data_IF_559213673778
#
_entry.id   IF_559213673778
#
_cell.length_a   1.000
_cell.length_b   1.000
_cell.length_c   1.000
_cell.angle_alpha   90.00
_cell.angle_beta   90.00
_cell.angle_gamma   90.00
#
_symmetry.space_group_name_H-M   'P 1'
#
loop_
_entity.id
_entity.type
_entity.pdbx_description
1 polymer ?
#
# COMPACT_ATOMS: atom_id res chain seq x y z
N UNK A 1 1.02 -8.01 -14.77
CA UNK A 1 -0.49 -6.82 -15.28
C UNK A 1 -0.14 -5.73 -15.24
N UNK A 2 0.01 -5.25 -13.57
CA UNK A 2 0.33 -3.26 -13.71
C UNK A 2 0.94 -3.34 -14.88
N UNK A 3 2.36 -3.42 -15.07
CA UNK A 3 3.03 -3.11 -15.93
C UNK A 3 2.18 -3.13 -17.57
N UNK A 4 1.70 -4.22 -17.56
CA UNK A 4 1.00 -4.69 -19.30
C UNK A 4 -0.03 -3.25 -19.20
N UNK A 5 -0.81 -3.10 -18.03
CA UNK A 5 -1.86 -1.89 -18.41
C UNK A 5 -1.38 -0.09 -18.18
N UNK A 6 0.18 -0.23 -18.14
CA UNK A 6 0.84 0.69 -18.05
C UNK A 6 0.45 1.79 -16.52
N UNK A 7 -0.35 0.99 -15.37
CA UNK A 7 -0.26 1.71 -13.95
C UNK A 7 0.54 0.97 -13.03
N UNK A 8 0.92 2.72 -12.71
CA UNK A 8 1.87 2.65 -11.27
C UNK A 8 1.26 2.16 -9.81
N UNK A 9 1.58 1.43 -8.92
CA UNK A 9 1.68 1.11 -7.67
C UNK A 9 2.41 1.18 -6.71
N UNK A 10 2.21 0.96 -5.52
CA UNK A 10 3.61 0.87 -4.05
C UNK A 10 2.82 -0.58 -3.17
N UNK A 11 4.48 -0.90 -3.82
CA UNK A 11 4.12 -2.02 -3.09
C UNK A 11 4.68 -2.07 -1.25
N UNK A 12 4.09 -2.45 -0.17
CA UNK A 12 4.18 -2.12 0.94
C UNK A 12 4.95 -3.58 1.65
N UNK A 13 6.11 -3.26 2.10
CA UNK A 13 6.86 -4.51 2.82
C UNK A 13 6.84 -4.79 3.88
N UNK A 14 7.18 -5.86 4.31
CA UNK A 14 7.74 -6.26 6.00
C UNK A 14 8.10 -7.40 5.94
N UNK A 15 8.92 -7.35 7.17
CA UNK A 15 10.35 -8.82 7.24
C UNK A 15 9.46 -9.47 8.49
N UNK A 16 8.51 -10.26 8.58
CA UNK A 16 8.24 -10.88 9.49
C UNK A 16 8.51 -12.54 9.46
N UNK A 17 8.48 -13.19 10.69
CA UNK A 17 8.50 -14.55 11.18
C UNK A 17 7.87 -15.43 9.44
N UNK A 18 8.22 -15.38 8.99
CA UNK A 18 7.96 -16.64 7.33
C UNK A 18 8.53 -15.93 6.41
N UNK A 19 8.96 -14.82 6.49
CA UNK A 19 9.31 -14.17 5.00
C UNK A 19 10.50 -14.87 4.22
N UNK A 20 10.89 -15.87 4.96
CA UNK A 20 11.98 -16.71 4.49
C UNK A 20 11.34 -17.81 3.46
N UNK A 21 9.72 -18.23 3.67
CA UNK A 21 9.23 -19.01 2.51
C UNK A 21 9.04 -18.62 1.51
N UNK A 22 9.83 -18.45 0.33
CA UNK A 22 10.18 -18.10 -1.08
C UNK A 22 8.98 -18.47 -1.56
N UNK A 23 8.20 -19.71 -1.35
CA UNK A 23 7.19 -20.38 -1.77
C UNK A 23 5.62 -19.26 -2.00
N UNK A 24 5.70 -18.71 -0.87
CA UNK A 24 4.53 -17.43 -0.65
C UNK A 24 5.13 -16.05 -0.48
N UNK A 25 6.70 -15.71 -0.03
CA UNK A 25 7.11 -14.24 -0.14
C UNK A 25 8.11 -13.92 -1.25
N UNK A 26 8.22 -12.55 -1.57
CA UNK A 26 9.08 -12.45 -2.34
C UNK A 26 10.49 -12.28 -1.68
N UNK A 27 11.43 -12.50 -2.51
CA UNK A 27 12.75 -12.52 -2.07
C UNK A 27 12.91 -10.56 -2.05
N UNK A 28 14.38 -10.15 -1.32
CA UNK A 28 14.43 -8.84 -1.44
C UNK A 28 15.16 -8.42 -3.16
N UNK A 29 15.59 -9.56 -3.34
CA UNK A 29 16.14 -9.50 -4.78
C UNK A 29 14.65 -8.96 -5.89
N UNK A 30 13.48 -9.95 -5.77
CA UNK A 30 12.39 -9.82 -6.27
C UNK A 30 11.63 -8.27 -6.08
N UNK A 31 12.02 -7.54 -4.67
CA UNK A 31 11.48 -6.47 -4.69
C UNK A 31 12.17 -5.42 -5.15
N UNK A 32 13.53 -5.59 -5.31
CA UNK A 32 14.28 -4.73 -6.40
C UNK A 32 14.00 -4.38 -7.57
N UNK A 33 13.90 -5.78 -8.08
CA UNK A 33 13.03 -5.63 -9.30
C UNK A 33 11.95 -4.92 -9.65
N UNK A 34 10.98 -4.93 -8.56
CA UNK A 34 10.07 -4.26 -8.80
C UNK A 34 10.17 -2.66 -8.83
N UNK A 35 11.02 -2.36 -8.07
CA UNK A 35 11.44 -0.88 -8.13
C UNK A 35 12.39 -0.41 -9.64
N UNK A 36 12.72 -1.46 -9.51
CA UNK A 36 13.59 -1.02 -11.15
C UNK A 36 12.20 -1.01 -12.52
N UNK A 37 11.36 -2.09 -12.29
CA UNK A 37 10.43 -2.07 -13.04
C UNK A 37 9.67 -0.19 -12.88
N UNK A 38 9.97 0.67 -12.10
CA UNK A 38 9.53 1.57 -11.66
C UNK A 38 7.90 1.75 -10.87
N UNK A 39 8.10 0.72 -9.89
CA UNK A 39 7.33 0.69 -8.75
C UNK A 39 7.43 1.58 -7.70
N UNK A 40 6.73 1.95 -6.84
CA UNK A 40 7.15 2.28 -5.93
C UNK A 40 7.16 1.07 -4.62
N UNK A 41 8.44 0.99 -3.68
CA UNK A 41 8.56 0.27 -2.63
C UNK A 41 8.29 0.81 -1.42
N UNK A 42 7.23 0.87 -0.58
CA UNK A 42 6.70 1.79 0.42
C UNK A 42 7.14 0.90 1.76
N UNK A 43 7.38 1.01 2.82
CA UNK A 43 7.36 0.42 4.28
C UNK A 43 5.77 -0.12 4.90
N UNK A 44 6.23 -1.42 5.06
CA UNK A 44 4.90 -1.56 6.46
C UNK A 44 5.81 -2.48 7.53
N UNK A 45 6.80 -1.59 8.25
CA UNK A 45 6.91 -1.70 9.15
C UNK A 45 7.93 -3.76 9.03
N UNK A 46 8.84 -3.99 10.15
CA UNK A 46 9.49 -4.89 10.12
C UNK A 46 8.62 -5.86 10.48
N UNK A 47 8.17 -6.16 11.45
CA UNK A 47 7.33 -7.54 12.24
C UNK A 47 6.16 -7.50 11.85
N UNK A 48 5.32 -6.64 11.07
CA UNK A 48 3.94 -6.49 10.64
C UNK A 48 3.08 -6.13 12.30
N UNK A 49 3.74 -5.74 13.50
CA UNK A 49 3.08 -6.00 14.94
C UNK A 49 2.11 -4.44 14.42
N UNK A 50 1.20 -4.11 15.88
CA UNK A 50 0.17 -3.13 15.62
C UNK A 50 1.19 -1.86 16.68
N UNK A 51 0.60 -0.81 16.01
CA UNK A 51 1.73 0.51 16.55
C UNK A 51 1.40 1.26 17.40
N UNK A 52 0.09 1.12 18.05
CA UNK A 52 -0.84 1.30 19.08
C UNK A 52 -0.03 0.59 20.34
N UNK A 53 0.56 -0.61 20.50
CA UNK A 53 1.38 -0.99 20.94
C UNK A 53 2.68 -1.21 21.32
N UNK A 54 3.51 -0.17 20.27
CA UNK A 54 4.49 -0.21 20.59
C UNK A 54 5.18 1.32 21.17
N UNK A 55 6.23 1.44 21.87
CA UNK A 55 6.95 2.58 22.14
C UNK A 55 7.30 2.98 20.83
N UNK A 56 7.83 4.63 21.12
CA UNK A 56 8.47 4.98 20.11
C UNK A 56 9.89 4.75 19.25
N UNK A 57 10.63 4.06 20.10
CA UNK A 57 11.45 3.66 19.78
C UNK A 57 11.28 2.17 19.66
N UNK A 58 10.74 1.18 19.77
CA UNK A 58 9.76 0.19 18.92
C UNK A 58 9.82 0.57 17.24
N UNK A 59 8.65 1.86 17.54
CA UNK A 59 8.36 1.64 16.20
C UNK A 59 9.53 2.18 15.10
N UNK A 60 10.53 3.41 15.57
CA UNK A 60 11.55 3.96 15.24
C UNK A 60 12.66 2.65 14.81
N UNK A 61 12.55 1.81 15.33
CA UNK A 61 14.10 0.65 15.10
C UNK A 61 12.53 -0.20 13.86
N UNK A 62 11.22 -0.99 14.08
CA UNK A 62 10.42 -1.39 13.08
C UNK A 62 10.83 -0.49 11.52
N UNK A 63 10.19 1.08 11.80
CA UNK A 63 10.27 1.74 10.28
C UNK A 63 12.13 1.53 10.17
N UNK A 64 12.70 1.78 10.55
CA UNK A 64 14.31 1.98 10.26
C UNK A 64 14.90 0.84 9.72
N UNK A 65 14.54 -0.59 10.13
CA UNK A 65 14.76 -1.83 9.44
C UNK A 65 14.45 -1.75 7.92
N UNK A 66 13.40 -1.59 7.37
CA UNK A 66 12.95 -1.83 6.18
C UNK A 66 13.86 -0.69 5.53
N UNK A 67 14.04 0.93 5.84
CA UNK A 67 14.51 1.75 5.27
C UNK A 67 16.16 1.05 5.00
N UNK A 68 16.94 0.99 6.22
CA UNK A 68 18.18 -0.19 5.75
C UNK A 68 18.17 -1.41 5.03
N UNK A 69 16.91 -1.85 4.92
CA UNK A 69 16.92 -2.77 3.77
C UNK A 69 16.69 -2.58 2.64
N UNK A 70 15.94 -1.33 2.23
CA UNK A 70 16.00 -0.65 0.86
C UNK A 70 17.74 -0.31 0.52
N UNK A 71 18.02 0.57 1.35
CA UNK A 71 19.33 0.85 1.14
C UNK A 71 20.34 -0.36 0.50
N UNK A 72 20.21 -1.66 1.55
CA UNK A 72 21.07 -2.36 1.25
C UNK A 72 20.87 -3.21 -0.41
N UNK A 73 19.82 -3.13 -0.51
CA UNK A 73 19.55 -3.53 -2.08
C UNK A 73 19.53 -2.66 -2.80
N UNK A 74 19.78 -1.03 -3.13
CA UNK A 74 19.96 -0.01 -3.79
C UNK A 74 18.74 0.74 -4.13
N UNK A 75 17.58 0.27 -3.00
CA UNK A 75 16.13 0.73 -3.83
C UNK A 75 16.20 2.04 -2.57
N UNK A 76 15.63 2.98 -3.42
CA UNK A 76 15.23 4.49 -2.97
C UNK A 76 14.43 4.15 -1.79
N UNK A 77 14.83 4.96 -0.88
CA UNK A 77 14.58 5.47 0.80
C UNK A 77 12.89 5.54 0.80
N UNK A 78 12.17 4.92 1.52
CA UNK A 78 10.44 5.17 1.40
C UNK A 78 9.92 6.12 2.18
N UNK A 79 9.44 6.40 1.45
CA UNK A 79 8.82 8.25 2.02
C UNK A 79 6.85 7.77 2.17
N UNK A 80 6.89 6.63 1.78
CA UNK A 80 5.00 6.47 2.03
C UNK A 80 5.40 5.13 3.27
N UNK A 81 3.86 4.72 3.65
CA UNK A 81 3.83 3.79 5.12
C UNK A 81 2.43 3.35 4.75
N UNK A 82 2.20 1.69 5.00
CA UNK A 82 1.08 1.39 4.83
C UNK A 82 0.84 0.74 6.95
N UNK A 83 -0.33 1.59 7.58
CA UNK A 83 -0.51 0.71 8.89
C UNK A 83 -0.71 -0.82 9.11
N UNK A 84 -0.46 -1.45 9.31
CA UNK A 84 -0.18 -3.04 9.65
C UNK A 84 -1.49 -3.50 10.36
N UNK A 85 -2.47 -3.92 9.97
CA UNK A 85 -3.66 -4.30 10.18
C UNK A 85 -4.80 -2.95 10.33
N UNK A 86 -3.85 -1.91 9.65
CA UNK A 86 -4.54 -0.64 10.13
C UNK A 86 -4.64 0.43 11.44
N UNK A 87 -3.82 -0.36 12.47
CA UNK A 87 -3.71 0.23 13.69
C UNK A 87 -2.39 1.31 13.66
N UNK A 88 -2.72 2.12 14.14
CA UNK A 88 -2.19 3.51 14.21
C UNK A 88 -2.23 4.39 15.54
N UNK A 89 -1.65 5.07 15.60
CA UNK A 89 -1.62 5.85 17.35
C UNK A 89 -0.88 7.58 17.19
N UNK A 90 -1.21 8.36 17.85
CA UNK A 90 -0.66 9.41 17.54
C UNK A 90 0.88 9.89 17.73
N UNK A 91 1.30 8.96 18.56
CA UNK A 91 3.13 8.72 18.63
C UNK A 91 3.68 8.52 17.64
N UNK A 92 2.75 7.39 16.68
CA UNK A 92 3.27 6.44 15.61
C UNK A 92 3.52 7.40 14.46
N UNK A 93 2.46 7.98 14.37
CA UNK A 93 2.30 9.47 13.67
C UNK A 93 3.34 10.17 13.51
N UNK A 94 3.62 10.94 14.55
CA UNK A 94 4.29 12.00 14.96
C UNK A 94 5.86 11.33 14.50
N UNK A 95 6.11 9.66 15.03
CA UNK A 95 7.36 8.94 14.58
C UNK A 95 7.86 8.94 13.24
N UNK A 96 6.67 8.77 12.35
CA UNK A 96 6.85 9.13 10.76
C UNK A 96 6.85 9.95 10.57
N UNK A 97 6.19 10.99 10.80
CA UNK A 97 6.65 12.51 10.13
C UNK A 97 7.77 12.91 10.41
N UNK A 98 8.17 12.61 11.50
CA UNK A 98 10.05 13.40 12.09
C UNK A 98 10.95 12.26 10.95
N UNK A 99 10.59 11.32 10.68
CA UNK A 99 11.26 10.46 9.89
C UNK A 99 11.30 10.69 8.56
N UNK A 100 10.23 11.32 8.73
CA UNK A 100 10.56 12.41 6.71
C UNK A 100 9.06 11.25 5.79
N UNK A 101 8.40 10.22 6.35
CA UNK A 101 7.29 9.95 5.73
C UNK A 101 6.32 11.38 5.45
N UNK A 102 5.78 11.43 4.15
CA UNK A 102 4.93 11.91 3.68
C UNK A 102 3.50 11.72 3.29
N UNK A 103 3.13 10.25 3.44
CA UNK A 103 1.92 9.96 3.09
C UNK A 103 1.88 8.49 3.72
N UNK A 104 1.26 8.17 4.51
CA UNK A 104 0.42 7.03 5.16
C UNK A 104 -1.20 6.66 4.95
N UNK A 105 -0.80 5.37 4.57
CA UNK A 105 -2.05 4.03 4.11
C UNK A 105 -2.41 3.63 5.31
N UNK A 106 -4.12 3.75 5.79
CA UNK A 106 -5.08 2.90 6.95
C UNK A 106 -6.24 2.94 5.77
N UNK A 107 -7.07 1.41 6.54
CA UNK A 107 -8.27 0.97 6.00
C UNK A 107 -9.29 2.16 5.78
N UNK A 108 -10.97 2.14 5.66
CA UNK A 108 -12.28 2.80 5.81
C UNK A 108 -12.71 2.91 4.57
N UNK A 109 -12.43 2.37 3.63
CA UNK A 109 -13.58 2.36 2.65
C UNK A 109 -14.35 3.69 1.74
N UNK A 110 -12.99 4.64 2.30
CA UNK A 110 -14.03 6.05 1.09
C UNK A 110 -12.21 6.38 0.73
N UNK A 111 -12.81 7.57 0.36
CA UNK A 111 -11.32 8.32 -0.64
C UNK A 111 -11.03 9.44 0.45
N UNK A 112 -9.87 9.89 0.20
CA UNK A 112 -8.97 10.70 0.22
C UNK A 112 -9.70 11.78 -0.17
N UNK A 113 -10.03 13.03 1.02
CA UNK A 113 -10.34 14.54 0.45
C UNK A 113 -9.54 15.30 0.73
N UNK A 114 -8.74 16.36 0.05
CA UNK A 114 -7.78 17.26 0.00
C UNK A 114 -8.39 18.36 1.07
N UNK A 115 -7.97 18.69 2.11
CA UNK A 115 -8.02 19.80 2.77
C UNK A 115 -9.47 19.19 4.02
N UNK A 116 -9.55 18.15 3.92
CA UNK A 116 -10.49 17.14 4.98
C UNK A 116 -9.67 15.83 5.72
N UNK A 117 -8.73 15.00 4.49
CA UNK A 117 -8.58 13.81 4.88
C UNK A 117 -6.88 13.86 5.64
N UNK A 118 -6.52 13.61 6.40
CA UNK A 118 -5.19 13.76 7.16
C UNK A 118 -4.29 12.69 6.51
N UNK A 119 -3.09 13.45 5.52
CA UNK A 119 -1.92 12.30 4.49
C UNK A 119 -1.62 11.57 5.07
N UNK A 120 -0.96 11.19 6.20
CA UNK A 120 -0.62 10.07 7.39
C UNK A 120 -1.73 9.08 7.87
N UNK A 121 -3.29 9.49 7.24
CA UNK A 121 -4.53 8.65 7.52
C UNK A 121 -4.96 8.30 6.24
N UNK A 122 -4.05 8.44 5.23
CA UNK A 122 -5.45 8.20 3.90
C UNK A 122 -5.98 7.14 3.74
N UNK A 123 -7.23 6.87 3.41
CA UNK A 123 -8.04 6.14 3.58
C UNK A 123 -8.16 5.11 2.35
N UNK A 124 -8.49 3.68 2.27
CA UNK A 124 -8.32 3.12 1.37
C UNK A 124 -9.57 1.42 1.15
N UNK A 125 -9.81 1.43 0.14
CA UNK A 125 -10.59 -0.09 -0.06
C UNK A 125 -10.01 -0.87 -0.28
N UNK A 126 -10.51 -2.09 0.97
CA UNK A 126 -9.74 -3.27 0.67
C UNK A 126 -10.54 -4.20 -0.62
N UNK A 127 -9.97 -4.70 -1.20
CA UNK A 127 -9.86 -5.12 -2.45
C UNK A 127 -9.85 -6.80 -1.89
N UNK A 128 -10.42 -7.84 -1.97
CA UNK A 128 -10.75 -9.40 -1.65
C UNK A 128 -11.41 -9.77 -2.24
N UNK A 129 -11.63 -11.22 -3.21
CA UNK A 129 -12.10 -11.66 -3.90
C UNK A 129 -14.13 -11.53 -3.72
N UNK A 130 -14.12 -11.74 -2.52
CA UNK A 130 -15.75 -11.79 -1.40
C UNK A 130 -16.06 -10.30 -2.54
N UNK A 131 -15.44 -9.18 -2.43
CA UNK A 131 -15.72 -8.25 -3.03
C UNK A 131 -16.54 -7.37 -4.55
N UNK A 132 -15.80 -9.20 -5.14
CA UNK A 132 -16.60 -8.81 -6.58
C UNK A 132 -17.94 -9.82 -6.43
N UNK A 133 -17.97 -10.49 -5.85
CA UNK A 133 -19.68 -10.75 -5.55
C UNK A 133 -21.10 -9.64 -5.36
N UNK A 134 -20.26 -8.04 -5.05
CA UNK A 134 -21.14 -7.31 -5.11
C UNK A 134 -20.31 -5.60 -5.95
N UNK A 135 -20.66 -6.16 -7.39
CA UNK A 135 -20.00 -5.16 -8.32
C UNK A 135 -20.22 -3.75 -7.97
N UNK A 136 -21.04 -3.47 -7.26
CA UNK A 136 -21.43 -1.84 -6.83
C UNK A 136 -20.51 -1.45 -6.03
N UNK A 137 -19.59 -2.25 -5.27
CA UNK A 137 -18.34 -1.39 -4.51
C UNK A 137 -17.44 -0.80 -5.12
N UNK A 138 -16.97 -1.43 -6.07
CA UNK A 138 -15.91 -1.00 -7.42
C UNK A 138 -16.08 0.30 -8.00
N UNK A 139 -17.87 0.55 -8.57
CA UNK A 139 -18.41 1.49 -8.95
C UNK A 139 -18.30 2.76 -8.35
N UNK A 140 -18.65 1.95 -7.09
CA UNK A 140 -18.72 3.43 -5.86
C UNK A 140 -17.65 4.20 -5.93
N UNK A 141 -16.85 3.30 -5.31
CA UNK A 141 -14.85 3.64 -5.20
C UNK A 141 -14.51 3.97 -6.56
N UNK A 142 -14.73 4.19 -7.69
CA UNK A 142 -14.71 4.75 -9.14
C UNK A 142 -15.38 5.87 -9.32
N UNK A 143 -16.28 6.32 -9.28
CA UNK A 143 -16.84 7.61 -9.46
C UNK A 143 -17.04 8.30 -8.09
N UNK A 144 -16.36 8.25 -6.75
CA UNK A 144 -15.87 8.80 -5.96
C UNK A 144 -14.47 9.36 -6.33
N UNK A 145 -13.44 8.58 -7.48
CA UNK A 145 -12.17 8.90 -8.00
C UNK A 145 -12.30 10.41 -8.67
N UNK A 146 -13.24 11.63 -8.22
CA UNK A 146 -12.88 12.68 -9.22
C UNK A 146 -13.25 13.84 -8.55
N UNK A 147 -12.86 15.08 -8.57
CA UNK A 147 -13.11 16.30 -8.12
C UNK A 147 -11.25 16.31 -7.02
N UNK A 148 -10.90 16.14 -7.35
CA UNK A 148 -9.44 15.93 -6.53
C UNK A 148 -9.60 15.09 -5.49
N UNK A 149 -10.40 14.34 -5.69
CA UNK A 149 -10.30 13.03 -4.50
C UNK A 149 -9.33 11.79 -4.67
N UNK A 150 -8.85 11.18 -3.96
CA UNK A 150 -7.95 9.97 -3.96
C UNK A 150 -8.54 8.61 -3.77
N UNK A 151 -8.92 7.79 -4.49
CA UNK A 151 -8.97 6.27 -4.55
C UNK A 151 -7.72 5.58 -4.10
N UNK A 152 -7.83 4.62 -3.09
CA UNK A 152 -6.54 3.76 -3.03
C UNK A 152 -7.59 2.34 -3.15
N UNK A 153 -6.89 1.50 -3.78
CA UNK A 153 -7.40 -0.09 -3.96
C UNK A 153 -5.87 -0.27 -2.72
N UNK A 154 -6.53 -1.58 -1.72
CA UNK A 154 -5.77 -2.11 -1.41
C UNK A 154 -6.00 -3.23 -1.18
N UNK A 155 -4.74 -4.27 -1.56
CA UNK A 155 -4.79 -5.56 -2.18
C UNK A 155 -3.60 -6.41 -0.91
N UNK A 156 -3.48 -7.47 -1.06
CA UNK A 156 -2.80 -8.13 -0.05
C UNK A 156 -1.77 -8.86 -0.91
N UNK A 157 -2.21 -9.80 -1.61
CA UNK A 157 -1.59 -10.98 -2.92
C UNK A 157 -2.18 -11.09 -3.68
N UNK A 158 -1.79 -11.72 -4.58
CA UNK A 158 -2.54 -12.01 -5.93
C UNK A 158 -2.00 -13.20 -6.69
N UNK A 159 -2.31 -14.43 -6.31
CA UNK A 159 -3.21 -14.57 -4.82
C UNK A 159 -2.06 -14.23 -3.53
N UNK A 160 -2.75 -14.20 -2.87
CA UNK A 160 -2.11 -14.93 -1.01
C UNK A 160 -2.22 -15.90 -1.02
N UNK A 161 -1.28 -16.53 -0.53
CA UNK A 161 -0.88 -17.87 -0.43
C UNK A 161 -0.79 -18.01 1.12
N UNK A 162 -0.92 -17.23 1.79
CA UNK A 162 -0.83 -17.27 3.59
C UNK A 162 -1.90 -17.00 4.03
N UNK A 163 -3.00 -16.14 3.82
CA UNK A 163 -4.22 -15.75 3.79
C UNK A 163 -5.10 -15.53 3.17
N UNK A 164 -5.86 -16.92 2.88
CA UNK A 164 -7.17 -16.80 1.97
C UNK A 164 -8.11 -15.98 2.51
N UNK A 165 -8.69 -14.81 3.53
CA UNK A 165 -9.41 -14.34 3.62
C UNK A 165 -9.14 -13.17 2.86
N UNK A 166 -8.12 -12.50 2.70
CA UNK A 166 -7.27 -11.77 2.31
C UNK A 166 -7.16 -11.26 0.85
N UNK A 167 -7.30 -12.58 -0.09
CA UNK A 167 -6.68 -13.14 -1.53
C UNK A 167 -7.49 -12.48 -2.36
N UNK A 168 -6.77 -12.39 -3.18
CA UNK A 168 -7.38 -11.48 -4.40
C UNK A 168 -6.94 -12.65 -5.94
N UNK A 169 -8.09 -12.80 -6.35
CA UNK A 169 -7.63 -14.26 -7.47
C UNK A 169 -6.65 -13.32 -8.80
N UNK A 170 -5.91 -13.81 -9.89
CA UNK A 170 -5.27 -13.07 -10.85
C UNK A 170 -6.31 -12.36 -11.76
N UNK A 171 -7.38 -13.69 -11.58
CA UNK A 171 -8.98 -12.88 -12.61
C UNK A 171 -9.58 -11.75 -11.87
N UNK A 172 -10.05 -11.64 -10.88
CA UNK A 172 -10.45 -10.60 -10.61
C UNK A 172 -9.67 -9.49 -10.74
N UNK A 173 -8.25 -9.74 -9.98
CA UNK A 173 -7.25 -8.55 -10.16
C UNK A 173 -7.67 -8.16 -11.57
N UNK A 174 -7.33 -8.85 -12.83
CA UNK A 174 -7.70 -8.62 -13.98
C UNK A 174 -9.06 -7.94 -14.42
N UNK A 175 -9.97 -8.27 -13.72
CA UNK A 175 -11.13 -7.53 -13.95
C UNK A 175 -11.31 -6.10 -13.30
N UNK A 176 -10.64 -5.75 -12.49
CA UNK A 176 -10.53 -4.58 -11.44
C UNK A 176 -9.67 -3.83 -12.60
N UNK A 177 -8.41 -3.81 -12.85
CA UNK A 177 -7.69 -3.36 -13.81
C UNK A 177 -8.16 -2.96 -15.62
N UNK A 178 -9.11 -3.90 -15.49
CA UNK A 178 -9.89 -3.32 -17.11
C UNK A 178 -10.76 -2.60 -16.64
N UNK A 179 -11.38 -2.19 -15.44
CA UNK A 179 -12.41 -1.12 -15.12
C UNK A 179 -11.89 0.18 -14.79
N UNK A 180 -10.51 -0.08 -14.36
CA UNK A 180 -10.21 0.98 -14.03
C UNK A 180 -9.55 1.56 -15.03
N UNK A 181 -8.72 0.80 -16.67
CA UNK A 181 -8.57 1.16 -18.10
C UNK A 181 -10.23 1.69 -18.43
N UNK A 182 -11.46 1.00 -18.69
CA UNK A 182 -12.47 1.57 -19.29
C UNK A 182 -12.97 3.02 -18.87
N UNK A 183 -12.90 3.28 -17.49
CA UNK A 183 -13.09 4.64 -16.78
C UNK A 183 -11.94 5.77 -17.19
N UNK A 184 -10.65 5.07 -17.44
CA UNK A 184 -9.52 6.26 -18.21
C UNK A 184 -8.98 6.61 -16.89
N UNK A 185 -9.19 5.75 -15.63
CA UNK A 185 -8.31 6.38 -14.54
C UNK A 185 -6.87 6.46 -14.54
N UNK A 186 -6.69 7.53 -14.15
CA UNK A 186 -4.92 7.51 -13.70
C UNK A 186 -4.45 6.89 -12.59
N UNK A 187 -3.46 5.59 -12.97
CA UNK A 187 -3.54 4.80 -11.57
C UNK A 187 -2.10 5.25 -11.58
N UNK A 188 -1.26 5.29 -10.20
CA UNK A 188 0.10 5.91 -9.62
C UNK A 188 0.41 5.36 -8.34
N UNK A 189 1.74 5.54 -8.21
CA UNK A 189 1.93 4.88 -6.55
C UNK A 189 1.67 5.93 -6.07
N UNK A 190 1.79 5.46 -4.57
CA UNK A 190 1.16 6.75 -3.21
C UNK A 190 2.44 7.39 -3.69
N UNK A 191 3.70 7.48 -3.55
CA UNK A 191 4.92 8.30 -4.08
C UNK A 191 4.83 9.76 -5.41
N UNK A 192 3.83 9.33 -6.47
CA UNK A 192 3.64 9.84 -7.31
C UNK A 192 2.45 10.94 -6.97
N UNK A 193 1.55 10.69 -6.04
CA UNK A 193 0.62 12.12 -5.50
C UNK A 193 1.38 12.94 -4.81
N UNK A 194 2.63 13.14 -4.12
CA UNK A 194 3.32 14.01 -3.99
C UNK A 194 3.93 15.17 -5.21
N UNK A 195 3.50 15.03 -6.31
CA UNK A 195 3.61 15.60 -7.87
C UNK A 195 2.52 16.24 -7.62
N UNK A 196 1.13 16.32 -6.36
CA UNK A 196 -0.07 17.09 -7.09
C UNK A 196 -0.35 18.01 -5.74
N UNK A 197 -0.93 18.43 -6.00
CA UNK A 197 -2.01 19.47 -4.79
C UNK A 197 -2.62 18.75 -3.87
N UNK A 198 -2.48 18.08 -2.94
CA UNK A 198 -3.20 17.28 -1.79
C UNK A 198 -3.27 18.10 -0.54
#
# INVERSE_FOLDING_TARGET
>A
LLHKYGFGATFYVCEFPGFEDKTKYMSWDQIRELDEMGFEIGNHSRSHGQMSQMTRKQIGSETAYIEDKCALYGIPRPVTYAYPGYDNSPEGIAVLKERGYKLARHGGDKPYVKGVSDKMLMPSYGVVDARFETPEFFEKALDEARDGQVVIFCLHGVPDLAHDFVSTSPENFEKLLSMLKERKCKVISMRDLLKYDL
#
